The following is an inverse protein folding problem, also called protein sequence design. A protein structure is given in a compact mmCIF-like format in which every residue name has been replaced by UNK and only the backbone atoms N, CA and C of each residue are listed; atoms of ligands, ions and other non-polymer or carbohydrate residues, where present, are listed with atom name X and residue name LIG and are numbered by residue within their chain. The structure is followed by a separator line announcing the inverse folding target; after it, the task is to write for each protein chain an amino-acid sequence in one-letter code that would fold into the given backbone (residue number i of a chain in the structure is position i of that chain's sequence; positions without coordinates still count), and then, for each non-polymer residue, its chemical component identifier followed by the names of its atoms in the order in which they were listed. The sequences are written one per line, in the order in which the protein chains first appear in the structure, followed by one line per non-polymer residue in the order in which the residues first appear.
data_IF_290246168085
#
_entry.id   IF_290246168085
#
_cell.length_a   1.000
_cell.length_b   1.000
_cell.length_c   1.000
_cell.angle_alpha   90.00
_cell.angle_beta   90.00
_cell.angle_gamma   90.00
#
_symmetry.space_group_name_H-M   'P 1'
#
loop_
_entity.id
_entity.type
_entity.pdbx_description
1 polymer ?
#
# COMPACT_ATOMS: atom_id res chain seq x y z
N UNK A 1 -10.98 19.85 -13.23
CA UNK A 1 -9.61 19.93 -13.07
C UNK A 1 -9.06 18.78 -13.06
N UNK A 2 -9.23 17.52 -13.45
CA UNK A 2 -7.87 16.33 -13.94
C UNK A 2 -6.60 16.95 -13.25
N UNK A 3 -6.25 16.79 -11.88
CA UNK A 3 -4.58 16.55 -12.11
C UNK A 3 -4.34 15.14 -11.97
N UNK A 4 -3.27 15.11 -12.55
CA UNK A 4 -2.80 13.54 -13.15
C UNK A 4 -2.18 13.08 -12.08
N UNK A 5 -2.71 11.65 -11.65
CA UNK A 5 -1.54 10.76 -11.12
C UNK A 5 -0.94 10.16 -12.20
N UNK A 6 0.28 9.59 -12.43
CA UNK A 6 0.70 8.62 -13.14
C UNK A 6 0.44 6.81 -12.33
N UNK A 7 -0.76 7.41 -12.50
CA UNK A 7 -1.37 5.66 -12.56
C UNK A 7 -0.33 5.09 -13.72
N UNK A 8 0.17 4.21 -13.77
CA UNK A 8 1.46 4.16 -14.89
C UNK A 8 -0.09 3.17 -15.61
N UNK A 9 -0.95 3.61 -16.50
CA UNK A 9 -1.37 3.50 -17.34
C UNK A 9 -1.11 2.27 -18.24
N UNK A 10 -0.28 1.21 -18.07
CA UNK A 10 0.00 0.87 -19.73
C UNK A 10 -1.19 0.87 -20.50
N UNK A 11 -1.16 1.44 -21.71
CA UNK A 11 -2.52 1.21 -22.61
C UNK A 11 -2.66 0.30 -23.48
N UNK A 12 -3.34 -0.49 -22.57
CA UNK A 12 -4.36 -1.83 -23.48
C UNK A 12 -4.14 -1.63 -24.53
N UNK A 13 -4.26 -0.87 -25.50
CA UNK A 13 -4.10 -0.56 -26.72
C UNK A 13 -3.00 -0.76 -27.76
N UNK A 14 -2.00 -0.68 -26.77
CA UNK A 14 -0.10 -1.30 -27.26
C UNK A 14 -0.51 -2.16 -26.66
N UNK A 15 -1.02 -3.04 -26.36
CA UNK A 15 -0.31 -4.73 -25.87
C UNK A 15 -0.36 -5.26 -27.45
N UNK A 16 -1.08 -4.83 -28.34
CA UNK A 16 -1.15 -5.85 -29.61
C UNK A 16 0.22 -5.48 -30.44
N UNK A 17 0.90 -6.46 -30.70
CA UNK A 17 2.14 -5.92 -31.63
C UNK A 17 1.36 -5.81 -33.23
N UNK A 18 2.22 -5.41 -33.89
CA UNK A 18 1.95 -4.22 -35.28
C UNK A 18 2.20 -5.30 -36.27
N UNK A 19 2.80 -6.94 -36.24
CA UNK A 19 2.17 -7.48 -37.03
C UNK A 19 2.72 -9.15 -35.99
N UNK A 20 1.90 -9.79 -35.93
CA UNK A 20 1.86 -11.67 -35.87
C UNK A 20 0.59 -12.09 -35.32
N UNK A 21 0.42 -13.18 -34.91
CA UNK A 21 -0.60 -13.72 -34.46
C UNK A 21 -1.66 -12.95 -32.70
N UNK A 22 -3.14 -13.00 -33.25
CA UNK A 22 -3.50 -11.85 -32.27
C UNK A 22 -3.47 -12.27 -30.66
N UNK A 23 -2.81 -13.31 -30.70
CA UNK A 23 -2.96 -13.99 -29.47
C UNK A 23 -1.43 -13.50 -28.36
N UNK A 24 -0.26 -12.82 -29.18
CA UNK A 24 0.55 -12.60 -28.79
C UNK A 24 0.62 -11.05 -28.18
N UNK A 25 1.63 -10.69 -26.61
CA UNK A 25 1.74 -9.27 -26.73
C UNK A 25 2.62 -8.76 -26.92
N UNK A 26 2.47 -7.80 -27.23
CA UNK A 26 4.10 -6.42 -27.49
C UNK A 26 4.54 -6.82 -26.74
N UNK A 27 6.54 -6.99 -27.35
CA UNK A 27 7.44 -6.60 -26.43
C UNK A 27 7.16 -5.41 -25.90
N UNK A 28 7.44 -4.24 -26.32
CA UNK A 28 7.37 -2.72 -25.86
C UNK A 28 6.24 -2.80 -24.76
N UNK A 29 4.94 -3.25 -24.69
CA UNK A 29 4.19 -3.32 -23.55
C UNK A 29 4.76 -4.12 -22.52
N UNK A 30 4.94 -5.65 -22.47
CA UNK A 30 5.39 -6.43 -21.91
C UNK A 30 6.37 -5.52 -20.62
N UNK A 31 7.69 -5.15 -21.44
CA UNK A 31 8.70 -3.83 -20.87
C UNK A 31 7.91 -2.81 -20.02
N UNK A 32 6.65 -1.92 -20.81
CA UNK A 32 6.36 -1.19 -20.01
C UNK A 32 5.35 -1.40 -19.08
N UNK A 33 4.90 -2.77 -19.26
CA UNK A 33 4.12 -3.44 -17.79
C UNK A 33 4.95 -3.75 -16.66
N UNK A 34 6.35 -4.59 -16.95
CA UNK A 34 7.31 -4.65 -16.29
C UNK A 34 8.01 -3.51 -15.50
N UNK A 35 8.44 -2.60 -16.02
CA UNK A 35 8.99 -1.35 -15.86
C UNK A 35 7.65 -1.01 -14.91
N UNK A 36 6.47 -0.61 -14.68
CA UNK A 36 5.52 -0.06 -14.02
C UNK A 36 5.03 -0.70 -12.88
N UNK A 37 5.78 -2.37 -13.10
CA UNK A 37 5.55 -3.01 -11.50
C UNK A 37 6.44 -2.69 -10.78
N UNK A 38 6.29 -2.97 -9.56
CA UNK A 38 7.06 -3.32 -8.29
C UNK A 38 8.29 -4.54 -8.76
N UNK A 39 9.06 -3.83 -8.47
CA UNK A 39 10.97 -4.76 -9.04
C UNK A 39 11.03 -5.43 -8.47
N UNK A 40 10.94 -6.88 -7.87
CA UNK A 40 11.05 -7.47 -6.91
C UNK A 40 12.02 -8.23 -7.25
N UNK A 41 12.96 -8.12 -8.34
CA UNK A 41 14.31 -8.22 -9.08
C UNK A 41 15.21 -7.73 -8.18
N UNK A 42 15.12 -6.17 -7.65
CA UNK A 42 16.00 -5.15 -6.85
C UNK A 42 15.43 -4.56 -5.95
N UNK A 43 14.51 -5.45 -5.41
CA UNK A 43 13.75 -5.05 -3.82
C UNK A 43 13.04 -6.87 -3.34
N UNK A 44 13.58 -7.69 -3.03
CA UNK A 44 12.96 -9.25 -2.39
C UNK A 44 12.46 -8.45 -1.49
N UNK A 45 13.13 -7.95 -0.75
CA UNK A 45 12.16 -7.52 0.88
C UNK A 45 11.09 -6.87 0.75
N UNK A 46 10.68 -6.33 -0.52
CA UNK A 46 9.56 -5.79 0.07
C UNK A 46 8.96 -7.18 -0.20
N UNK A 47 8.71 -8.12 -1.34
CA UNK A 47 7.88 -9.56 -1.55
C UNK A 47 7.88 -9.93 0.23
N UNK A 48 9.23 -10.39 0.71
CA UNK A 48 9.34 -10.87 1.79
C UNK A 48 9.02 -10.29 3.49
N UNK A 49 8.48 -9.15 3.44
CA UNK A 49 8.57 -8.23 4.93
C UNK A 49 7.30 -7.41 4.18
N UNK A 50 6.68 -7.86 3.71
CA UNK A 50 5.11 -6.55 2.81
C UNK A 50 4.12 -7.18 4.07
N UNK A 51 4.36 -7.92 4.68
CA UNK A 51 2.73 -8.49 5.58
C UNK A 51 3.81 -8.52 6.96
N UNK A 52 5.04 -9.09 7.04
CA UNK A 52 5.65 -9.58 8.02
C UNK A 52 6.23 -7.91 9.34
N UNK A 53 6.01 -6.82 8.63
CA UNK A 53 5.87 -5.72 9.36
C UNK A 53 4.73 -5.25 10.47
N UNK A 54 3.44 -5.65 9.87
CA UNK A 54 2.29 -5.79 10.59
C UNK A 54 2.06 -6.65 11.73
N UNK A 55 2.99 -7.32 11.87
CA UNK A 55 3.05 -8.43 13.22
C UNK A 55 3.57 -8.02 14.42
N UNK A 56 2.94 -7.41 15.45
CA UNK A 56 3.15 -6.80 16.32
C UNK A 56 2.96 -7.58 18.18
N UNK A 57 3.51 -8.42 17.85
CA UNK A 57 3.69 -9.32 19.20
C UNK A 57 3.76 -11.13 19.45
N UNK A 58 3.43 -11.50 20.60
CA UNK A 58 3.66 -13.09 20.16
C UNK A 58 1.90 -13.24 19.99
N UNK A 59 1.92 -14.30 18.80
CA UNK A 59 0.67 -15.20 18.57
C UNK A 59 0.14 -14.00 17.72
N UNK A 60 0.92 -13.13 17.29
CA UNK A 60 0.41 -12.90 15.95
C UNK A 60 1.67 -13.11 15.07
N UNK A 61 0.18 -13.43 13.96
CA UNK A 61 1.42 -14.27 12.56
C UNK A 61 0.19 -13.38 11.42
N UNK A 62 1.17 -13.07 10.13
CA UNK A 62 0.66 -12.85 8.84
C UNK A 62 -0.44 -13.39 8.43
N UNK A 63 0.10 -14.62 7.86
CA UNK A 63 -0.16 -16.06 7.27
C UNK A 63 -0.98 -15.76 5.95
N UNK A 64 -0.47 -15.00 4.92
CA UNK A 64 -0.91 -14.12 3.72
C UNK A 64 -2.21 -13.63 3.93
N UNK A 65 -2.49 -12.52 5.17
CA UNK A 65 -3.65 -12.36 5.68
C UNK A 65 -3.94 -11.51 3.84
N UNK A 66 -3.64 -10.98 3.21
CA UNK A 66 -4.08 -10.08 2.12
C UNK A 66 -4.47 -11.40 1.29
N UNK A 67 -4.10 -12.65 1.05
CA UNK A 67 -4.60 -13.52 0.25
C UNK A 67 -5.89 -14.16 1.18
N UNK A 68 -5.85 -14.56 2.22
CA UNK A 68 -7.18 -15.14 2.90
C UNK A 68 -8.00 -13.77 2.91
N UNK A 69 -7.66 -12.70 3.50
CA UNK A 69 -9.14 -11.31 2.87
C UNK A 69 -9.68 -11.85 1.71
N UNK A 70 -8.57 -11.36 0.79
CA UNK A 70 -9.39 -11.59 -0.37
C UNK A 70 -10.03 -12.66 -0.84
N UNK A 71 -9.80 -14.33 -0.51
CA UNK A 71 -10.72 -15.26 -0.76
C UNK A 71 -11.83 -15.03 -0.06
N UNK A 72 -12.02 -14.48 1.20
CA UNK A 72 -13.04 -14.26 1.41
C UNK A 72 -14.36 -13.14 1.12
N UNK A 73 -13.36 -12.66 0.06
CA UNK A 73 -14.08 -11.08 -0.24
C UNK A 73 -15.02 -11.71 -1.18
N UNK A 74 -14.72 -12.55 -2.04
CA UNK A 74 -15.60 -13.38 -3.03
C UNK A 74 -14.59 -13.20 -4.47
N UNK A 75 -15.41 -13.31 -5.44
CA UNK A 75 -14.74 -13.69 -6.94
C UNK A 75 -14.61 -12.24 -7.63
N UNK A 76 -15.03 -11.51 -7.20
CA UNK A 76 -14.54 -10.08 -7.67
C UNK A 76 -13.16 -9.38 -7.38
N UNK A 77 -12.26 -10.43 -7.08
CA UNK A 77 -10.91 -9.71 -6.53
C UNK A 77 -10.11 -10.93 -7.12
N UNK A 78 -10.44 -12.33 -7.62
CA UNK A 78 -10.19 -13.05 -7.94
C UNK A 78 -10.23 -13.57 -9.52
N UNK A 79 -8.61 -13.26 -10.10
CA UNK A 79 -9.00 -13.05 -11.70
C UNK A 79 -8.87 -14.10 -12.23
N UNK A 80 -8.58 -15.35 -11.77
CA UNK A 80 -9.12 -16.62 -12.84
C UNK A 80 -10.06 -16.70 -13.07
N UNK A 81 -11.05 -15.96 -12.38
CA UNK A 81 -12.52 -16.07 -12.35
C UNK A 81 -13.26 -14.87 -13.16
N UNK A 82 -12.50 -14.32 -13.69
CA UNK A 82 -12.55 -12.86 -14.32
C UNK A 82 -11.88 -12.84 -15.71
N UNK A 83 -11.03 -14.09 -16.52
CA UNK A 83 -10.70 -13.79 -17.61
C UNK A 83 -11.68 -14.11 -18.78
N UNK A 84 -12.74 -14.62 -18.45
CA UNK A 84 -13.64 -14.97 -19.73
C UNK A 84 -14.26 -13.91 -20.59
N UNK A 85 -14.50 -13.78 -22.12
CA UNK A 85 -15.11 -12.44 -22.28
C UNK A 85 -16.52 -12.63 -22.19
N UNK A 86 -16.63 -10.83 -21.76
CA UNK A 86 -18.03 -10.98 -21.08
C UNK A 86 -18.20 -10.94 -19.36
N UNK A 87 -17.17 -11.83 -18.45
CA UNK A 87 -16.94 -11.04 -17.03
C UNK A 87 -16.93 -10.30 -16.78
N UNK A 88 -17.26 -9.35 -15.67
CA UNK A 88 -17.01 -7.95 -14.91
C UNK A 88 -15.40 -8.18 -14.76
N UNK A 89 -15.27 -6.63 -14.66
CA UNK A 89 -13.66 -6.89 -14.29
C UNK A 89 -13.24 -7.20 -13.21
N UNK A 90 -11.93 -7.78 -13.13
CA UNK A 90 -11.50 -7.84 -11.83
C UNK A 90 -11.18 -6.35 -10.93
N UNK A 91 -11.34 -6.34 -9.51
CA UNK A 91 -11.17 -5.53 -8.71
C UNK A 91 -9.58 -5.20 -8.35
N UNK A 92 -8.66 -4.73 -8.55
CA UNK A 92 -7.25 -3.96 -7.91
C UNK A 92 -7.21 -4.16 -6.71
N UNK A 93 -5.98 -4.96 -6.20
CA UNK A 93 -5.63 -5.02 -4.54
C UNK A 93 -4.70 -3.97 -4.11
N UNK A 94 -4.45 -3.15 -5.06
CA UNK A 94 -3.27 -2.06 -4.55
C UNK A 94 -1.82 -2.98 -4.48
N UNK A 95 -1.58 -2.69 -3.52
CA UNK A 95 0.45 -3.40 -3.16
C UNK A 95 0.53 -4.70 -2.69
N UNK A 96 -0.92 -4.95 -2.26
CA UNK A 96 -1.04 -6.49 -1.66
C UNK A 96 -0.04 -7.72 -2.53
N UNK A 97 0.94 -8.44 -1.27
CA UNK A 97 1.70 -9.32 -1.80
C UNK A 97 1.08 -10.68 -1.29
N UNK A 98 0.86 -11.53 -2.44
CA UNK A 98 0.57 -13.02 -2.57
C UNK A 98 1.52 -14.20 -2.58
N UNK A 99 0.85 -14.92 -1.76
CA UNK A 99 1.78 -16.11 -1.53
C UNK A 99 2.40 -16.95 -2.88
N UNK A 100 1.12 -16.84 -4.40
CA UNK A 100 1.66 -17.38 -5.43
C UNK A 100 2.60 -16.55 -6.25
N UNK A 101 2.50 -15.28 -5.74
CA UNK A 101 3.83 -14.47 -6.43
C UNK A 101 5.09 -14.94 -6.58
N UNK A 102 5.43 -15.84 -6.00
CA UNK A 102 6.58 -16.46 -6.28
C UNK A 102 6.79 -17.91 -6.91
N UNK A 103 5.51 -18.38 -7.35
CA UNK A 103 5.20 -19.11 -8.18
C UNK A 103 5.45 -18.56 -9.84
N UNK A 104 4.71 -17.16 -9.82
CA UNK A 104 5.02 -16.84 -11.16
C UNK A 104 5.91 -15.82 -11.36
N UNK A 105 6.42 -14.73 -10.34
CA UNK A 105 7.95 -13.86 -10.70
C UNK A 105 8.96 -15.37 -10.39
N UNK A 106 9.65 -15.47 -11.23
CA UNK A 106 11.35 -16.55 -11.21
C UNK A 106 12.49 -16.36 -10.45
N UNK A 107 12.67 -14.74 -9.99
CA UNK A 107 13.56 -14.60 -9.20
C UNK A 107 12.99 -14.69 -7.53
N UNK A 108 11.79 -14.68 -6.99
CA UNK A 108 11.27 -14.87 -6.07
C UNK A 108 10.91 -16.69 -5.73
N UNK A 109 10.79 -17.72 -6.85
CA UNK A 109 11.01 -18.78 -6.64
C UNK A 109 11.89 -19.72 -5.46
N UNK A 110 13.26 -18.87 -5.26
CA UNK A 110 14.21 -19.14 -4.25
C UNK A 110 13.91 -19.01 -3.03
N UNK A 111 13.40 -17.84 -2.84
CA UNK A 111 12.72 -16.85 -1.18
C UNK A 111 11.00 -17.84 -0.91
N UNK A 112 10.79 -18.69 -2.00
CA UNK A 112 9.24 -19.01 -1.48
C UNK A 112 9.44 -19.76 -0.42
N UNK A 113 10.45 -20.70 0.67
CA UNK A 113 10.55 -21.44 1.51
C UNK A 113 10.73 -20.32 2.54
N UNK A 114 11.26 -19.25 2.43
CA UNK A 114 11.93 -18.35 3.44
C UNK A 114 9.97 -17.39 3.80
N UNK A 115 9.85 -16.75 2.63
CA UNK A 115 8.50 -16.17 2.84
C UNK A 115 7.22 -16.95 3.52
N UNK A 116 7.04 -18.17 3.47
CA UNK A 116 6.31 -19.26 4.08
C UNK A 116 6.49 -18.89 5.69
N UNK A 117 7.98 -19.44 5.91
CA UNK A 117 8.14 -19.28 7.15
C UNK A 117 8.27 -18.46 8.19
N UNK A 118 8.33 -16.98 7.39
CA UNK A 118 7.95 -15.61 7.53
C UNK A 118 6.28 -15.15 8.12
N UNK A 119 6.01 -16.06 7.18
CA UNK A 119 4.37 -15.72 7.10
C UNK A 119 3.63 -16.45 8.29
N UNK A 120 4.40 -17.79 8.35
CA UNK A 120 3.92 -18.53 9.74
C UNK A 120 4.37 -17.78 11.07
N UNK A 121 5.28 -17.33 11.06
CA UNK A 121 6.08 -16.86 12.10
C UNK A 121 5.16 -16.47 13.02
N UNK A 122 5.21 -16.93 15.02
CA UNK A 122 3.94 -16.28 15.72
C UNK A 122 4.73 -15.71 16.59
N UNK A 123 5.84 -15.92 17.05
CA UNK A 123 6.88 -15.41 18.29
C UNK A 123 7.92 -13.64 17.57
N UNK A 124 7.07 -13.03 17.48
CA UNK A 124 7.31 -12.06 17.29
C UNK A 124 7.52 -10.71 18.43
N UNK A 125 8.04 -10.04 18.33
CA UNK A 125 8.35 -8.76 19.42
C UNK A 125 7.36 -8.12 19.09
N UNK A 126 6.87 -7.06 20.65
CA UNK A 126 6.28 -5.88 19.65
C UNK A 126 7.04 -4.89 19.18
N UNK A 127 6.57 -4.69 18.06
CA UNK A 127 7.21 -3.54 17.15
C UNK A 127 6.76 -2.32 18.12
N UNK A 128 5.55 -1.98 18.65
CA UNK A 128 5.75 -0.85 19.06
C UNK A 128 5.22 -0.84 20.94
N UNK A 129 6.39 0.43 21.42
CA UNK A 129 5.73 0.59 22.77
C UNK A 129 4.43 1.40 23.28
N UNK A 130 3.38 1.21 23.21
CA UNK A 130 1.77 1.97 23.10
C UNK A 130 1.75 3.07 24.02
N UNK A 131 2.70 2.33 25.70
CA UNK A 131 2.25 3.46 26.67
C UNK A 131 3.86 4.75 26.58
N UNK A 132 4.76 4.30 26.25
CA UNK A 132 5.63 4.50 25.74
C UNK A 132 5.11 6.13 24.36
N UNK A 133 4.60 5.96 23.42
CA UNK A 133 3.84 6.11 22.41
C UNK A 133 2.91 7.51 22.95
N UNK A 134 1.88 7.07 23.90
CA UNK A 134 1.03 7.47 24.63
C UNK A 134 1.46 8.93 25.07
N UNK A 135 2.71 8.56 26.26
CA UNK A 135 3.45 9.25 27.22
C UNK A 135 4.30 10.20 26.77
N UNK A 136 4.59 10.33 24.85
CA UNK A 136 5.53 11.51 24.42
C UNK A 136 4.77 13.25 24.55
N UNK A 137 5.85 13.64 24.74
CA UNK A 137 5.44 14.68 24.51
C UNK A 137 5.58 15.69 23.70
N UNK A 138 6.12 15.23 22.31
CA UNK A 138 6.20 15.98 21.26
C UNK A 138 5.25 16.20 20.26
N UNK A 139 5.12 17.40 19.91
CA UNK A 139 3.68 17.92 18.81
C UNK A 139 4.02 17.03 17.77
N UNK A 140 2.54 16.75 17.52
CA UNK A 140 2.51 16.05 15.69
C UNK A 140 1.67 16.85 14.83
N UNK A 141 2.21 16.73 13.83
CA UNK A 141 0.75 17.36 12.78
C UNK A 141 0.88 16.02 11.66
N UNK A 142 -0.21 15.73 11.31
CA UNK A 142 -0.37 14.90 10.55
C UNK A 142 -1.48 14.93 9.30
N UNK A 143 -0.97 14.82 8.39
CA UNK A 143 -2.26 15.17 7.53
C UNK A 143 -2.61 13.61 6.72
N UNK A 144 -4.49 13.59 6.99
CA UNK A 144 -4.95 11.97 6.57
C UNK A 144 -5.84 11.99 5.31
N UNK A 145 -5.16 11.66 4.49
CA UNK A 145 -6.10 11.61 3.14
C UNK A 145 -7.54 10.86 3.52
N UNK A 146 -8.90 11.82 3.04
CA UNK A 146 -9.86 11.08 3.60
C UNK A 146 -10.18 9.44 2.84
N UNK A 147 -10.11 9.75 1.31
CA UNK A 147 -10.13 8.65 0.27
C UNK A 147 -8.82 7.97 0.07
N UNK A 148 -7.96 7.60 0.88
CA UNK A 148 -6.75 6.45 0.75
C UNK A 148 -7.02 5.84 0.08
N UNK A 149 -6.42 4.85 -0.66
CA UNK A 149 -7.09 3.85 -1.06
C UNK A 149 -5.79 2.26 -0.35
N UNK A 150 -4.87 3.33 0.70
CA UNK A 150 -3.56 2.12 0.70
C UNK A 150 -4.07 2.39 2.44
N UNK A 151 -3.97 3.57 2.90
CA UNK A 151 -4.18 3.78 4.75
C UNK A 151 -5.61 4.21 5.07
N UNK A 152 -6.29 3.14 5.71
CA UNK A 152 -7.76 3.33 6.06
C UNK A 152 -7.91 4.58 7.06
N UNK A 153 -8.91 5.38 6.94
CA UNK A 153 -8.81 7.04 7.81
C UNK A 153 -9.20 6.33 9.12
N UNK A 154 -10.06 5.87 9.62
CA UNK A 154 -9.98 5.20 10.55
C UNK A 154 -8.84 4.71 11.79
N UNK A 155 -8.12 4.11 11.29
CA UNK A 155 -7.18 3.64 11.82
C UNK A 155 -5.94 4.48 11.58
N UNK A 156 -5.95 5.58 11.29
CA UNK A 156 -4.84 6.93 11.37
C UNK A 156 -5.11 7.94 12.14
N UNK A 157 -7.36 7.97 12.24
CA UNK A 157 -7.82 9.12 13.39
C UNK A 157 -7.61 7.66 14.84
N UNK A 158 -7.29 6.65 14.62
CA UNK A 158 -6.83 5.96 16.00
C UNK A 158 -5.83 6.08 16.61
N UNK A 159 -4.84 6.01 15.70
CA UNK A 159 -3.40 6.38 16.20
C UNK A 159 -3.46 8.02 16.30
N UNK A 160 -4.06 9.11 16.09
CA UNK A 160 -3.56 10.45 16.48
C UNK A 160 -4.11 10.08 17.97
N UNK A 161 -5.40 9.55 18.43
CA UNK A 161 -6.14 9.23 19.54
C UNK A 161 -4.98 8.38 20.97
N UNK A 162 -4.76 7.49 20.72
CA UNK A 162 -3.51 6.72 20.93
C UNK A 162 -2.15 7.72 21.44
N UNK A 163 -2.06 8.28 20.30
CA UNK A 163 -0.93 9.52 20.72
C UNK A 163 -1.26 10.56 21.66
N UNK A 164 -2.36 10.54 21.80
CA UNK A 164 -2.65 11.73 22.57
C UNK A 164 -3.67 12.56 22.31
N UNK A 165 -3.95 12.75 21.11
CA UNK A 165 -4.99 13.26 20.41
C UNK A 165 -4.82 15.24 20.77
N UNK A 166 -5.45 15.95 20.34
CA UNK A 166 -5.62 17.30 20.59
C UNK A 166 -5.36 17.94 22.34
N UNK A 167 -4.63 18.57 22.11
CA UNK A 167 -3.87 19.47 21.57
C UNK A 167 -2.55 18.94 20.93
N UNK A 168 -2.46 17.77 21.62
CA UNK A 168 -0.88 17.42 20.77
C UNK A 168 -0.65 16.74 19.65
N UNK A 169 -1.67 16.11 19.04
CA UNK A 169 -1.72 15.91 17.38
C UNK A 169 -2.79 16.72 16.97
N UNK A 170 -2.24 17.30 15.92
CA UNK A 170 -3.20 18.17 15.17
C UNK A 170 -3.04 17.40 13.65
N UNK A 171 -4.44 16.72 13.57
CA UNK A 171 -4.81 16.61 12.06
C UNK A 171 -5.56 16.99 11.11
N UNK A 172 -4.79 16.92 9.85
CA UNK A 172 -5.83 17.59 8.86
C UNK A 172 -5.98 16.35 8.31
N UNK A 173 -7.38 16.49 8.05
CA UNK A 173 -8.13 15.46 7.31
C UNK A 173 -8.82 15.93 5.95
N UNK A 174 -8.39 15.48 5.01
CA UNK A 174 -8.72 15.90 3.84
C UNK A 174 -8.98 15.02 2.81
N UNK A 175 -9.98 15.58 1.88
CA UNK A 175 -10.17 14.54 0.41
C UNK A 175 -9.95 14.97 -0.75
N UNK A 176 -8.83 15.91 -0.64
CA UNK A 176 -8.48 16.77 -1.89
C UNK A 176 -6.66 15.93 -2.05
N UNK A 177 -6.18 14.91 -0.76
CA UNK A 177 -5.23 14.62 -1.37
C UNK A 177 -5.39 12.62 -1.59
N UNK A 178 -4.31 12.08 -2.01
CA UNK A 178 -4.28 10.61 -2.10
C UNK A 178 -2.73 9.98 -0.99
N UNK A 179 -2.60 8.89 -1.37
CA UNK A 179 -1.53 8.67 -0.19
C UNK A 179 -0.15 9.24 -1.29
N UNK A 180 0.00 10.13 -2.08
CA UNK A 180 1.36 10.81 -2.47
C UNK A 180 1.14 12.32 -2.09
N UNK A 181 0.09 12.56 -1.00
CA UNK A 181 -0.30 13.71 -1.00
C UNK A 181 0.87 15.01 -1.20
N UNK A 182 1.94 14.66 0.04
CA UNK A 182 2.92 15.53 0.66
C UNK A 182 3.73 15.83 -0.75
N UNK A 183 4.25 14.48 -1.62
CA UNK A 183 4.92 14.38 -2.66
C UNK A 183 4.22 15.02 -3.92
N UNK A 184 2.83 15.14 -4.71
CA UNK A 184 1.99 15.69 -5.41
C UNK A 184 2.20 17.09 -5.17
N UNK A 185 1.90 17.54 -4.02
CA UNK A 185 1.45 18.73 -3.16
C UNK A 185 2.39 19.61 -2.24
N UNK A 186 3.47 19.89 -2.71
CA UNK A 186 4.66 20.72 -1.45
C UNK A 186 4.13 21.51 -0.91
N UNK A 187 3.17 22.21 -0.99
CA UNK A 187 2.39 23.28 -0.17
C UNK A 187 1.71 22.37 1.18
N UNK A 188 1.40 21.05 0.72
CA UNK A 188 1.01 20.32 1.82
C UNK A 188 2.06 20.60 3.21
N UNK A 189 3.01 20.01 2.97
CA UNK A 189 4.56 20.53 3.68
C UNK A 189 4.55 21.68 4.66
N UNK A 190 4.43 22.71 3.42
CA UNK A 190 4.38 23.99 4.40
C UNK A 190 3.67 24.29 5.59
N UNK A 191 1.98 23.57 5.37
CA UNK A 191 0.85 23.78 6.07
C UNK A 191 1.15 22.68 7.33
N UNK A 192 1.22 21.45 7.01
CA UNK A 192 2.35 20.43 8.32
C UNK A 192 3.48 21.49 9.24
N UNK A 193 4.18 21.64 8.41
CA UNK A 193 5.34 22.39 9.44
C UNK A 193 4.30 23.92 10.59
N UNK A 194 3.55 24.56 9.50
CA UNK A 194 2.97 25.76 10.70
C UNK A 194 1.92 25.19 11.19
N UNK A 195 1.53 23.83 11.05
CA UNK A 195 0.86 23.61 11.90
C UNK A 195 1.35 22.16 13.19
N UNK A 196 2.94 22.37 12.71
CA UNK A 196 3.58 21.62 13.62
C UNK A 196 4.68 23.10 14.72
N UNK A 197 4.13 24.03 14.23
CA UNK A 197 4.79 25.38 15.63
C UNK A 197 3.70 25.52 16.53
N UNK A 198 4.12 25.59 17.42
CA UNK A 198 3.13 25.13 18.42
C UNK A 198 3.12 26.67 19.32
N UNK A 199 4.14 27.46 19.23
CA UNK A 199 4.77 28.37 20.41
C UNK A 199 4.09 29.49 19.84
N UNK A 200 3.82 29.75 18.35
CA UNK A 200 3.48 31.39 17.54
C UNK A 200 2.15 31.23 17.54
N UNK A 201 1.35 32.43 17.37
CA UNK A 201 0.02 32.69 17.62
C UNK A 201 -0.34 32.27 16.29
N UNK A 202 -1.48 31.13 16.13
CA UNK A 202 -1.89 30.93 14.50
C UNK A 202 -2.76 32.17 14.37
N UNK A 203 -2.61 32.33 12.72
CA UNK A 203 -2.88 33.33 12.31
C UNK A 203 -4.31 33.37 11.95
N UNK A 204 -5.34 33.60 12.26
CA UNK A 204 -7.08 33.55 12.05
C UNK A 204 -7.27 33.90 10.57
#
# INVERSE_FOLDING_TARGET
MKYGHRLVVVPIEQARPASGPVRTLSQNWLLAVEAAQQGFETNPLYYLLHEPIYCDGPGVSSRWAAERVQASLGPAWDYTTRLEAGAEPVLLTGEMVFSWMADDYAWLRPLKGAANLLAAKEDWGHVYNRSALASGTSPVAALVAYDDVYVERTFSEETAELLGGFPRVRLWVSNYFQHSGISDHPDAFLKLDEMGRWDEPQLV
#
